data_IF_768853261346
#
_entry.id   IF_768853261346
#
_cell.length_a   1.000
_cell.length_b   1.000
_cell.length_c   1.000
_cell.angle_alpha   90.00
_cell.angle_beta   90.00
_cell.angle_gamma   90.00
#
_symmetry.space_group_name_H-M   'P 1'
#
loop_
_entity.id
_entity.type
_entity.pdbx_description
1 polymer ?
#
# COMPACT_ATOMS: atom_id res chain seq x y z
N UNK A 1 19.76 -4.08 -4.55
CA UNK A 1 18.95 -3.87 -3.49
C UNK A 1 17.88 -3.01 -3.42
N UNK A 2 16.93 -3.11 -2.92
CA UNK A 2 15.94 -1.72 -3.16
C UNK A 2 16.54 -0.94 -1.48
N UNK A 3 16.27 0.36 -2.17
CA UNK A 3 16.23 1.15 -1.09
C UNK A 3 15.89 0.73 0.35
N UNK A 4 16.12 1.07 1.92
CA UNK A 4 15.97 0.84 2.96
C UNK A 4 14.80 0.72 3.06
N UNK A 5 14.19 2.17 2.78
CA UNK A 5 12.27 3.04 3.00
C UNK A 5 11.86 1.55 2.02
N UNK A 6 12.16 1.46 1.07
CA UNK A 6 11.10 0.42 0.17
C UNK A 6 11.09 -0.86 0.53
N UNK A 7 12.01 -1.08 1.68
CA UNK A 7 11.49 -2.66 2.25
C UNK A 7 10.56 -2.81 3.70
N UNK A 8 10.08 -1.72 4.35
CA UNK A 8 9.12 -2.02 5.28
C UNK A 8 7.62 -2.00 4.24
N UNK A 9 7.11 -3.10 5.64
CA UNK A 9 5.85 -3.30 5.19
C UNK A 9 4.99 -2.21 5.42
N UNK A 10 5.25 -0.81 5.31
CA UNK A 10 4.13 0.17 5.23
C UNK A 10 3.87 0.97 4.43
N UNK A 11 4.87 0.66 2.93
CA UNK A 11 4.34 1.00 1.93
C UNK A 11 3.80 -0.94 0.61
N UNK A 12 2.82 -0.51 -0.44
CA UNK A 12 1.96 -1.29 -0.38
C UNK A 12 3.19 -1.57 -2.14
N UNK A 13 3.41 -2.98 -2.48
CA UNK A 13 4.24 -3.23 -3.71
C UNK A 13 2.88 -3.59 -4.61
N UNK A 14 3.33 -3.22 -5.95
CA UNK A 14 2.43 -2.90 -7.01
C UNK A 14 3.38 -3.34 -8.12
N UNK A 15 3.60 -4.84 -8.66
CA UNK A 15 4.20 -5.02 -9.89
C UNK A 15 3.61 -4.48 -11.22
N UNK A 16 3.78 -3.22 -12.21
CA UNK A 16 2.93 -3.02 -13.35
C UNK A 16 3.81 -3.51 -14.51
N UNK A 17 3.38 -3.74 -15.69
CA UNK A 17 3.84 -3.84 -16.52
C UNK A 17 3.82 -2.43 -17.52
N UNK A 18 5.08 -1.91 -17.84
CA UNK A 18 5.22 -0.47 -18.29
C UNK A 18 4.92 -0.22 -19.80
N UNK A 19 4.38 0.19 -20.18
CA UNK A 19 4.15 0.41 -22.29
C UNK A 19 5.26 -0.57 -22.96
N UNK A 20 6.54 0.22 -22.02
CA UNK A 20 7.79 -0.61 -22.70
C UNK A 20 7.88 -1.56 -22.59
N UNK A 21 6.94 -2.32 -22.05
CA UNK A 21 7.70 -4.09 -21.99
C UNK A 21 8.14 -4.42 -20.40
N UNK A 22 8.89 -3.45 -20.00
CA UNK A 22 9.35 -3.76 -18.48
C UNK A 22 8.56 -3.75 -17.33
N UNK A 23 8.25 -4.93 -16.57
CA UNK A 23 8.26 -4.87 -15.10
C UNK A 23 8.36 -4.49 -14.30
N UNK A 24 8.01 -3.32 -13.60
CA UNK A 24 8.23 -2.27 -12.70
C UNK A 24 7.49 -2.50 -11.59
N UNK A 25 8.35 -2.23 -10.51
CA UNK A 25 7.49 -2.37 -8.90
C UNK A 25 7.38 -1.29 -8.22
N UNK A 26 5.85 -0.63 -9.03
CA UNK A 26 5.71 0.76 -7.81
C UNK A 26 5.46 0.39 -6.43
N UNK A 27 5.59 1.49 -5.74
CA UNK A 27 5.05 1.69 -4.06
C UNK A 27 4.45 2.87 -4.00
N UNK A 28 3.37 2.05 -3.15
CA UNK A 28 2.15 3.14 -2.95
C UNK A 28 2.29 3.08 -1.24
N UNK A 29 1.51 4.29 -1.06
CA UNK A 29 0.99 4.68 0.52
C UNK A 29 -0.32 3.73 0.72
N UNK A 30 -0.34 2.96 2.41
CA UNK A 30 -1.51 1.92 1.97
C UNK A 30 -3.04 3.62 2.86
N UNK A 31 -3.56 2.97 1.77
CA UNK A 31 -4.99 3.46 2.43
C UNK A 31 -5.18 3.10 4.08
N UNK A 32 -5.77 4.09 4.82
CA UNK A 32 -6.20 3.87 5.72
C UNK A 32 -7.65 3.14 6.22
N UNK A 33 -7.65 2.36 7.00
CA UNK A 33 -9.26 1.88 6.77
C UNK A 33 -10.32 2.29 7.28
N UNK A 34 -11.38 2.20 7.14
CA UNK A 34 -12.77 2.43 7.52
C UNK A 34 -12.67 2.75 8.94
N UNK A 35 -13.25 4.22 9.81
CA UNK A 35 -13.41 4.47 10.75
C UNK A 35 -14.02 3.50 11.46
N UNK A 36 -13.37 3.47 12.30
CA UNK A 36 -14.57 2.26 13.49
C UNK A 36 -14.85 3.09 14.80
N UNK A 37 -15.96 2.84 15.57
CA UNK A 37 -16.11 3.37 16.71
C UNK A 37 -15.10 2.41 18.10
N UNK A 38 -14.76 3.69 18.58
CA UNK A 38 -13.59 2.63 19.85
C UNK A 38 -14.51 1.65 20.81
N UNK A 39 -15.88 1.84 21.06
CA UNK A 39 -16.45 0.92 22.16
C UNK A 39 -16.82 -0.45 21.66
N UNK A 40 -17.73 -0.40 19.93
CA UNK A 40 -18.42 -1.61 19.70
C UNK A 40 -17.57 -1.56 18.78
N UNK A 41 -16.39 -1.02 17.72
CA UNK A 41 -16.27 -1.42 16.67
C UNK A 41 -17.10 -1.40 14.81
N UNK A 42 -18.07 -0.78 15.02
CA UNK A 42 -19.21 -0.57 14.08
C UNK A 42 -18.36 0.27 12.94
N UNK A 43 -18.46 0.38 11.72
CA UNK A 43 -17.96 0.63 10.76
C UNK A 43 -18.58 2.55 10.94
N UNK A 44 -18.03 3.84 11.21
CA UNK A 44 -18.51 4.80 10.86
C UNK A 44 -18.69 5.32 9.84
N UNK A 45 -19.96 5.08 9.00
CA UNK A 45 -19.87 5.28 7.86
C UNK A 45 -20.16 7.02 7.31
#
# INVERSE_FOLDING_TARGET
MPRPMYRSRSLKRKNVRTPSGKVVTHYREKRTGTPHCSECGAILG
#
